data_IF_432770466425
#
_entry.id   IF_432770466425
#
_cell.length_a   1.000
_cell.length_b   1.000
_cell.length_c   1.000
_cell.angle_alpha   90.00
_cell.angle_beta   90.00
_cell.angle_gamma   90.00
#
_symmetry.space_group_name_H-M   'P 1'
#
loop_
_entity.id
_entity.type
_entity.pdbx_description
1 polymer ?
#
# COMPACT_ATOMS: atom_id res chain seq x y z
N UNK A 1 4.67 -0.93 10.58
CA UNK A 1 3.62 -0.53 10.45
C UNK A 1 3.71 1.07 11.39
N UNK A 2 3.52 1.95 10.69
CA UNK A 2 3.37 3.38 11.27
C UNK A 2 1.75 3.87 11.57
N UNK A 3 1.31 3.87 12.79
CA UNK A 3 -0.45 4.17 12.63
C UNK A 3 -0.47 5.40 11.80
N UNK A 4 -1.67 5.88 11.40
CA UNK A 4 -1.69 7.06 10.27
C UNK A 4 -1.09 6.97 9.26
N UNK A 5 -0.06 6.47 9.23
CA UNK A 5 1.02 7.03 8.01
C UNK A 5 1.10 5.98 7.27
N UNK A 6 1.38 3.86 7.67
CA UNK A 6 1.49 3.23 6.64
C UNK A 6 2.98 1.83 7.16
N UNK A 7 3.16 1.33 6.03
CA UNK A 7 4.37 0.67 6.21
C UNK A 7 5.81 1.04 5.94
N UNK A 8 6.55 1.00 6.81
CA UNK A 8 8.49 1.00 6.79
C UNK A 8 8.42 0.22 5.63
N UNK A 9 9.54 0.55 4.68
CA UNK A 9 10.69 -0.27 3.67
C UNK A 9 11.79 -0.58 4.08
N UNK A 10 12.21 0.17 5.50
CA UNK A 10 13.21 -0.40 6.34
C UNK A 10 13.07 -0.80 7.88
N UNK A 11 12.95 -1.27 8.69
CA UNK A 11 12.99 -1.48 10.37
C UNK A 11 13.71 -0.21 10.85
N UNK A 12 14.86 0.49 10.10
CA UNK A 12 15.78 1.60 11.45
C UNK A 12 15.70 2.83 10.86
N UNK A 13 14.71 3.14 9.43
CA UNK A 13 14.42 3.77 9.28
C UNK A 13 12.73 4.56 9.52
N UNK A 14 12.35 5.84 9.85
CA UNK A 14 10.96 6.17 9.68
C UNK A 14 10.63 6.45 8.71
N UNK A 15 11.07 5.64 7.59
CA UNK A 15 10.61 5.96 5.83
C UNK A 15 9.62 5.18 5.41
N UNK A 16 8.39 5.62 5.03
CA UNK A 16 7.48 5.27 4.95
C UNK A 16 7.08 5.03 3.44
N UNK A 17 6.50 4.21 2.78
CA UNK A 17 6.37 3.89 1.26
C UNK A 17 5.16 3.85 0.93
N UNK A 18 4.60 4.01 -0.09
CA UNK A 18 3.40 3.66 -0.60
C UNK A 18 3.13 2.44 -1.19
N UNK A 19 3.62 1.84 -1.76
CA UNK A 19 4.20 -0.01 -2.14
C UNK A 19 3.95 -0.71 -1.39
N UNK A 20 5.29 -0.79 -0.23
CA UNK A 20 5.03 -1.35 0.80
C UNK A 20 3.75 -1.22 2.01
N UNK A 21 2.87 -0.08 1.51
CA UNK A 21 1.92 0.30 2.66
C UNK A 21 0.65 -0.35 1.88
N UNK A 22 0.46 -0.81 0.45
CA UNK A 22 -0.19 -1.28 -0.14
C UNK A 22 -0.21 -2.66 -0.27
N UNK A 23 1.13 -3.27 -0.22
CA UNK A 23 1.16 -4.59 -0.12
C UNK A 23 1.32 -5.00 1.08
N UNK A 24 1.06 -4.17 1.95
CA UNK A 24 1.13 -4.27 3.37
C UNK A 24 -0.86 -4.65 3.55
N UNK A 25 -1.37 -4.10 2.88
CA UNK A 25 -3.15 -4.24 2.50
C UNK A 25 -3.23 -4.99 1.97
N UNK A 26 -2.69 -5.58 0.61
CA UNK A 26 -2.84 -6.51 -0.02
C UNK A 26 -2.60 -8.04 1.08
N UNK A 27 -1.77 -8.32 1.68
CA UNK A 27 -1.40 -9.16 2.44
C UNK A 27 -2.11 -9.04 3.99
N UNK A 28 -3.30 -8.13 4.44
CA UNK A 28 -4.03 -8.62 5.15
C UNK A 28 -5.73 -8.66 4.15
N UNK A 29 -5.62 -8.60 2.89
CA UNK A 29 -6.64 -8.74 1.89
C UNK A 29 -6.03 -10.05 1.75
N UNK A 30 -5.70 -10.92 1.50
CA UNK A 30 -5.35 -11.63 1.36
C UNK A 30 -5.53 -12.99 2.15
N UNK A 31 -5.87 -12.63 3.47
CA UNK A 31 -5.99 -13.92 4.66
C UNK A 31 -7.85 -13.36 5.31
N UNK A 32 -8.06 -12.41 4.64
CA UNK A 32 -9.69 -12.50 4.81
C UNK A 32 -9.60 -11.07 5.58
N UNK A 33 -8.45 -10.53 6.15
CA UNK A 33 -8.92 -8.70 7.09
C UNK A 33 -9.08 -7.84 6.46
N UNK A 34 -10.23 -7.56 6.00
CA UNK A 34 -10.26 -6.59 4.44
C UNK A 34 -10.43 -5.19 5.35
N UNK A 35 -10.74 -5.20 6.77
CA UNK A 35 -11.07 -3.94 7.62
C UNK A 35 -9.73 -3.15 7.46
N UNK A 36 -8.82 -4.17 8.13
CA UNK A 36 -7.06 -3.52 8.11
C UNK A 36 -6.43 -3.49 6.62
N UNK A 37 -6.81 -4.19 5.90
CA UNK A 37 -6.51 -3.61 4.75
C UNK A 37 -7.12 -2.66 3.65
N UNK A 38 -8.24 -2.41 3.91
CA UNK A 38 -9.17 -1.14 3.91
C UNK A 38 -8.27 0.38 4.57
N UNK A 39 -8.09 0.15 5.42
CA UNK A 39 -7.48 1.22 6.71
C UNK A 39 -5.83 1.22 6.16
N UNK A 40 -5.04 0.45 5.83
CA UNK A 40 -3.81 0.84 5.10
C UNK A 40 -3.67 1.69 3.90
N UNK A 41 -4.92 0.39 3.09
CA UNK A 41 -4.73 1.24 1.72
C UNK A 41 -5.37 2.79 1.57
N UNK A 42 -6.42 3.13 2.37
CA UNK A 42 -6.72 4.12 2.60
C UNK A 42 -5.51 5.38 3.13
N UNK A 43 -4.35 4.69 3.57
CA UNK A 43 -3.49 5.35 4.28
C UNK A 43 -1.99 5.84 2.83
N UNK A 44 -2.27 5.44 2.01
CA UNK A 44 -1.28 5.46 0.68
C UNK A 44 -1.40 6.86 0.19
N UNK A 45 -3.16 7.43 0.67
CA UNK A 45 -3.40 8.81 0.38
C UNK A 45 -2.59 10.09 0.31
N UNK A 46 -1.59 9.63 1.59
CA UNK A 46 -0.60 10.68 1.89
C UNK A 46 0.48 10.39 0.86
N UNK A 47 0.82 9.68 0.10
CA UNK A 47 1.45 9.45 -1.31
C UNK A 47 0.95 10.43 -2.42
N UNK A 48 -0.16 10.10 -2.66
CA UNK A 48 -0.84 10.58 -3.81
C UNK A 48 -0.69 12.15 -4.27
N UNK A 49 -0.32 12.18 -5.35
CA UNK A 49 0.28 13.15 -6.04
C UNK A 49 -1.34 14.13 -7.05
N UNK A 50 -0.97 15.49 -7.20
CA UNK A 50 -2.58 15.61 -8.05
C UNK A 50 -2.66 15.07 -9.40
N UNK A 51 -1.63 14.74 -9.90
CA UNK A 51 -1.77 14.18 -11.17
C UNK A 51 -1.90 12.41 -11.08
N UNK A 52 -2.21 12.02 -10.13
CA UNK A 52 -2.76 10.92 -9.77
C UNK A 52 -1.57 9.79 -9.68
N UNK A 53 -0.53 9.90 -9.31
CA UNK A 53 0.72 9.13 -9.42
C UNK A 53 1.13 8.89 -7.81
N UNK A 54 2.15 8.57 -7.53
CA UNK A 54 1.90 8.14 -5.90
C UNK A 54 3.94 8.36 -5.81
N UNK A 55 3.70 9.22 -4.39
CA UNK A 55 5.43 9.39 -4.06
C UNK A 55 5.74 8.05 -3.62
N UNK A 56 7.63 7.58 -3.89
CA UNK A 56 7.47 6.05 -3.94
C UNK A 56 7.88 6.18 -1.89
N UNK A 57 8.01 7.45 -1.56
CA UNK A 57 8.43 7.61 0.23
C UNK A 57 8.54 8.52 0.64
N UNK A 58 7.96 8.67 1.89
CA UNK A 58 7.86 9.93 2.92
C UNK A 58 8.61 9.57 4.24
N UNK A 59 10.13 10.35 4.53
CA UNK A 59 10.51 10.25 5.81
C UNK A 59 9.80 10.91 6.59
N UNK A 60 9.35 9.79 8.20
CA UNK A 60 9.10 10.56 9.13
C UNK A 60 9.88 11.47 10.14
N UNK A 61 9.86 12.26 11.25
CA UNK A 61 8.38 13.01 11.21
C UNK A 61 8.86 14.62 9.82
N UNK A 62 9.57 14.72 9.39
CA UNK A 62 9.68 15.76 8.75
C UNK A 62 9.00 16.31 7.08
N UNK A 63 8.62 14.92 6.78
CA UNK A 63 7.66 14.67 5.82
C UNK A 63 8.75 14.94 4.15
N UNK A 64 9.87 14.50 4.60
CA UNK A 64 10.96 14.78 3.33
C UNK A 64 10.67 13.77 2.29
N UNK A 65 10.41 14.05 1.18
CA UNK A 65 10.47 12.99 -0.07
C UNK A 65 11.48 12.10 -0.22
N UNK A 66 11.45 10.67 -0.22
CA UNK A 66 12.79 10.06 -0.02
C UNK A 66 12.14 8.44 -1.42
N UNK A 67 13.24 8.67 -2.02
CA UNK A 67 13.96 9.00 -2.87
C UNK A 67 13.35 10.40 -3.46
N UNK A 68 14.42 11.45 -3.66
CA UNK A 68 14.18 12.76 -4.25
C UNK A 68 13.33 12.48 -5.85
N UNK A 69 12.17 13.22 -5.79
CA UNK A 69 11.22 12.88 -6.99
C UNK A 69 10.73 11.54 -6.95
N UNK A 70 10.86 11.24 -7.11
CA UNK A 70 10.76 9.86 -7.33
C UNK A 70 8.99 9.27 -6.92
N UNK A 71 8.81 8.92 -8.35
CA UNK A 71 6.99 8.36 -8.39
C UNK A 71 7.11 7.39 -9.55
N UNK A 72 7.25 5.86 -9.01
CA UNK A 72 7.55 4.82 -9.97
C UNK A 72 6.20 4.32 -10.42
N UNK A 73 6.02 3.49 -11.62
CA UNK A 73 4.63 2.93 -12.53
C UNK A 73 4.71 1.80 -10.80
N UNK A 74 5.60 1.33 -10.61
CA UNK A 74 5.60 -0.07 -9.70
C UNK A 74 4.80 0.27 -8.69
N UNK A 75 5.29 1.58 -7.87
CA UNK A 75 4.59 2.12 -6.58
C UNK A 75 2.99 1.94 -6.92
N UNK A 76 2.34 2.59 -8.42
CA UNK A 76 0.97 3.20 -8.74
C UNK A 76 0.68 1.61 -8.62
N UNK A 77 1.35 0.43 -9.50
CA UNK A 77 0.46 -0.47 -9.29
C UNK A 77 0.17 -1.72 -8.07
N UNK A 78 1.37 -1.72 -7.68
CA UNK A 78 0.96 -2.04 -6.04
C UNK A 78 -0.30 -1.25 -5.24
N UNK A 79 -0.36 -0.12 -5.23
CA UNK A 79 -1.61 0.31 -4.86
C UNK A 79 -3.46 -0.21 -5.69
N UNK A 80 -3.06 -0.10 -6.55
CA UNK A 80 -4.00 -0.14 -7.64
C UNK A 80 -4.20 -2.35 -7.71
N UNK A 81 -3.56 -2.94 -7.17
CA UNK A 81 -3.87 -4.34 -6.99
C UNK A 81 -4.32 -4.65 -5.88
N UNK A 82 -3.43 -3.60 -4.66
CA UNK A 82 -4.42 -3.36 -3.23
C UNK A 82 -5.64 -3.18 -3.39
N UNK A 83 -5.85 -2.03 -4.28
CA UNK A 83 -7.73 -2.01 -4.62
C UNK A 83 -8.70 -3.03 -4.88
N UNK A 84 -8.20 -3.53 -5.84
CA UNK A 84 -8.78 -4.44 -6.65
C UNK A 84 -9.30 -5.40 -5.54
N UNK A 85 -8.01 -6.46 -5.01
CA UNK A 85 -8.38 -6.70 -4.12
C UNK A 85 -9.10 -6.52 -3.46
N UNK A 86 -8.62 -5.42 -2.51
CA UNK A 86 -9.93 -5.49 -1.11
C UNK A 86 -11.21 -4.84 -1.75
N UNK A 87 -11.15 -4.46 -3.04
CA UNK A 87 -13.20 -4.23 -3.41
C UNK A 87 -13.55 -4.72 -4.10
N UNK A 88 -12.55 -6.14 -4.81
CA UNK A 88 -13.17 -6.91 -5.28
C UNK A 88 -13.83 -6.89 -6.70
N UNK A 89 -13.11 -5.48 -7.29
CA UNK A 89 -13.79 -4.77 -8.12
C UNK A 89 -13.19 -5.91 -10.00
N UNK A 90 -12.06 -6.86 -9.78
CA UNK A 90 -12.51 -7.48 -10.91
C UNK A 90 -12.03 -9.04 -10.75
N UNK A 91 -12.53 -9.80 -12.15
CA UNK A 91 -12.29 -11.09 -11.48
C UNK A 91 -10.81 -11.78 -11.10
N UNK A 92 -10.09 -11.08 -10.97
CA UNK A 92 -8.49 -11.13 -10.94
C UNK A 92 -8.12 -10.61 -9.34
N UNK A 93 -9.10 -10.15 -8.62
CA UNK A 93 -9.02 -9.60 -7.38
C UNK A 93 -8.92 -10.60 -6.59
N UNK A 94 -9.16 -11.85 -6.81
CA UNK A 94 -8.58 -13.19 -6.13
C UNK A 94 -7.31 -13.39 -6.20
N UNK A 95 -6.30 -13.21 -7.12
CA UNK A 95 -5.39 -13.44 -7.62
C UNK A 95 -3.87 -13.81 -6.16
N UNK A 96 -4.17 -13.00 -5.66
CA UNK A 96 -3.40 -12.84 -4.26
C UNK A 96 -4.30 -13.27 -3.09
N UNK A 97 -5.76 -13.32 -2.88
CA UNK A 97 -6.52 -13.57 -1.81
C UNK A 97 -5.69 -15.53 -1.77
N UNK A 98 -6.03 -15.87 -0.69
CA UNK A 98 -5.86 -17.59 -0.10
C UNK A 98 -7.60 -18.20 -0.20
N UNK A 99 -7.72 -18.67 -0.69
CA UNK A 99 -8.60 -19.74 -0.89
C UNK A 99 -9.06 -20.07 0.96
N UNK A 100 -9.34 -19.73 1.68
CA UNK A 100 -9.55 -19.97 3.04
C UNK A 100 -10.41 -21.26 3.09
N UNK A 101 -11.19 -21.29 1.98
CA UNK A 101 -12.11 -23.12 2.32
C UNK A 101 -11.25 -23.74 1.45
N UNK A 102 -9.93 -23.69 1.09
CA UNK A 102 -9.27 -24.68 0.09
C UNK A 102 -7.90 -24.68 0.78
N UNK A 103 -7.40 -25.12 2.27
CA UNK A 103 -6.19 -24.68 2.24
C UNK A 103 -4.84 -25.74 1.48
#
# INVERSE_FOLDING_TARGET
IMDGLGTRCVSDEPWVTASETAETALAFAAIGDVDTASQLLTWTRGHRRDDGSYWTGIVHPDRIVFPDGEHTSYTAAAVVLAADSVCQSSPASSLFRFDLANP
#
